data_IF_931325023980
#
_entry.id   IF_931325023980
#
_cell.length_a   1.000
_cell.length_b   1.000
_cell.length_c   1.000
_cell.angle_alpha   90.00
_cell.angle_beta   90.00
_cell.angle_gamma   90.00
#
_symmetry.space_group_name_H-M   'P 1'
#
loop_
_entity.id
_entity.type
_entity.pdbx_description
1 polymer ?
#
# COMPACT_ATOMS: atom_id res chain seq x y z
N UNK A 1 14.74 9.22 -13.49
CA UNK A 1 13.38 9.14 -12.20
C UNK A 1 13.81 8.16 -11.36
N UNK A 2 13.80 8.02 -9.65
CA UNK A 2 13.84 7.00 -9.45
C UNK A 2 11.83 6.98 -8.80
N UNK A 3 11.86 5.62 -8.25
CA UNK A 3 10.92 4.82 -7.44
C UNK A 3 10.69 4.56 -6.40
N UNK A 4 10.30 4.84 -5.53
CA UNK A 4 10.31 3.84 -4.22
C UNK A 4 8.53 3.11 -4.46
N UNK A 5 8.90 1.96 -3.86
CA UNK A 5 7.89 1.29 -3.64
C UNK A 5 7.57 0.75 -1.95
N UNK A 6 6.57 0.70 -1.11
CA UNK A 6 6.41 1.08 0.10
C UNK A 6 5.16 -0.14 0.44
N UNK A 7 5.77 -1.14 0.97
CA UNK A 7 4.94 -2.24 1.70
C UNK A 7 4.74 -2.76 2.77
N UNK A 8 3.56 -2.93 3.51
CA UNK A 8 3.64 -3.27 4.71
C UNK A 8 3.01 -4.41 5.10
N UNK A 9 3.32 -5.15 6.07
CA UNK A 9 2.81 -6.17 6.46
C UNK A 9 2.33 -6.78 8.13
N UNK A 10 1.90 -7.59 8.34
CA UNK A 10 2.69 -8.32 9.89
C UNK A 10 2.41 -9.71 9.39
N UNK A 11 3.29 -10.60 10.46
CA UNK A 11 3.49 -11.98 10.12
C UNK A 11 2.10 -13.06 10.73
N UNK A 12 1.00 -12.93 10.33
CA UNK A 12 -0.46 -13.45 11.31
C UNK A 12 -0.74 -14.49 10.02
N UNK A 13 -0.42 -14.63 9.23
CA UNK A 13 -1.16 -15.12 7.60
C UNK A 13 -2.44 -14.90 7.77
N UNK A 14 -2.96 -14.05 7.37
CA UNK A 14 -3.64 -12.82 6.99
C UNK A 14 -4.24 -13.25 5.65
N UNK A 15 -5.39 -14.09 5.77
CA UNK A 15 -6.18 -14.61 4.42
C UNK A 15 -5.28 -15.62 3.72
N UNK A 16 -4.96 -16.37 4.44
CA UNK A 16 -4.24 -17.26 3.82
C UNK A 16 -3.31 -17.09 3.07
N UNK A 17 -2.10 -17.97 3.15
CA UNK A 17 -1.15 -18.27 1.71
C UNK A 17 -0.02 -16.86 2.28
N UNK A 18 -0.28 -16.22 3.27
CA UNK A 18 0.44 -15.23 3.12
C UNK A 18 1.76 -15.19 2.83
N UNK A 19 2.67 -16.15 2.78
CA UNK A 19 3.54 -15.99 2.23
C UNK A 19 4.10 -16.07 0.78
N UNK A 20 3.09 -16.98 0.10
CA UNK A 20 3.39 -17.03 -1.26
C UNK A 20 2.83 -15.34 -2.04
N UNK A 21 1.66 -15.21 -1.20
CA UNK A 21 1.34 -13.55 -1.77
C UNK A 21 2.73 -12.56 -1.82
N UNK A 22 3.09 -12.49 -0.44
CA UNK A 22 4.16 -11.66 -0.15
C UNK A 22 5.43 -12.05 -1.11
N UNK A 23 5.62 -13.33 -1.23
CA UNK A 23 6.58 -13.73 -2.07
C UNK A 23 6.43 -13.35 -3.90
N UNK A 24 5.41 -13.16 -4.22
CA UNK A 24 4.99 -12.41 -5.42
C UNK A 24 5.25 -11.19 -5.58
N UNK A 25 4.58 -10.49 -4.42
CA UNK A 25 4.22 -8.95 -4.32
C UNK A 25 5.84 -8.81 -4.30
N UNK A 26 6.36 -9.05 -3.06
CA UNK A 26 7.69 -8.50 -2.88
C UNK A 26 8.51 -8.42 -4.24
N UNK A 27 8.42 -9.59 -4.73
CA UNK A 27 9.34 -9.74 -5.39
C UNK A 27 9.31 -9.22 -7.22
N UNK A 28 7.38 -8.96 -7.21
CA UNK A 28 7.44 -8.17 -8.45
C UNK A 28 8.33 -6.65 -8.00
N UNK A 29 8.07 -6.64 -7.17
CA UNK A 29 8.19 -4.89 -6.60
C UNK A 29 9.74 -4.51 -6.84
N UNK A 30 10.22 -5.64 -6.49
CA UNK A 30 12.24 -5.69 -6.07
C UNK A 30 12.31 -5.73 -7.84
N UNK A 31 11.48 -6.50 -9.00
CA UNK A 31 11.90 -6.17 -9.82
C UNK A 31 11.36 -5.04 -10.90
N UNK A 32 10.27 -4.20 -10.41
CA UNK A 32 9.86 -2.80 -11.00
C UNK A 32 10.42 -1.59 -10.19
N UNK A 33 11.07 -1.62 -9.51
CA UNK A 33 11.64 -0.55 -8.57
C UNK A 33 12.72 -0.13 -8.37
N UNK A 34 13.34 0.90 -7.90
CA UNK A 34 14.49 1.46 -7.85
C UNK A 34 14.96 1.44 -6.49
N UNK A 35 14.01 1.54 -5.96
CA UNK A 35 14.09 1.12 -4.00
C UNK A 35 12.49 0.45 -3.79
N UNK A 36 12.93 -0.52 -2.61
CA UNK A 36 11.40 -1.16 -2.11
C UNK A 36 11.76 -0.94 -0.80
N UNK A 37 10.53 -0.35 0.23
CA UNK A 37 10.61 -0.38 1.77
C UNK A 37 9.44 -1.26 2.10
N UNK A 38 10.13 -2.17 2.85
CA UNK A 38 8.79 -3.27 3.36
C UNK A 38 9.42 -3.19 4.53
N UNK A 39 7.97 -2.39 5.75
CA UNK A 39 7.86 -2.55 6.94
C UNK A 39 7.15 -3.03 7.48
N UNK A 40 7.12 -4.11 8.46
CA UNK A 40 6.74 -5.18 9.18
C UNK A 40 6.03 -4.60 10.35
N UNK A 41 5.14 -4.59 10.78
CA UNK A 41 4.11 -4.00 11.51
C UNK A 41 3.61 -5.24 12.96
N UNK A 42 4.73 -4.94 14.18
CA UNK A 42 3.70 -6.07 15.35
C UNK A 42 3.15 -7.49 15.00
N UNK A 43 4.33 -8.00 14.23
CA UNK A 43 4.80 -9.44 13.95
C UNK A 43 4.66 -10.03 15.17
N UNK A 44 4.06 -11.27 15.83
CA UNK A 44 3.95 -11.80 16.99
C UNK A 44 5.40 -12.23 17.42
N UNK A 45 5.93 -12.97 16.31
CA UNK A 45 7.24 -14.08 16.35
C UNK A 45 8.35 -13.23 15.57
N UNK A 46 8.16 -12.89 14.53
CA UNK A 46 9.16 -12.69 13.55
C UNK A 46 8.84 -11.84 12.42
N UNK A 47 9.37 -11.00 11.79
CA UNK A 47 8.97 -10.90 10.38
C UNK A 47 8.43 -11.80 9.51
N UNK A 48 7.45 -11.72 8.74
CA UNK A 48 7.50 -12.17 7.90
C UNK A 48 8.16 -12.77 6.43
N UNK A 49 9.37 -11.23 6.26
CA UNK A 49 9.78 -11.39 5.64
C UNK A 49 11.65 -12.72 5.74
N UNK A 50 11.71 -13.19 6.92
CA UNK A 50 12.78 -13.93 6.81
C UNK A 50 11.96 -15.28 6.77
N UNK A 51 10.83 -15.54 6.61
CA UNK A 51 9.98 -17.18 6.55
C UNK A 51 9.76 -17.27 4.63
N UNK A 52 10.22 -15.96 3.71
CA UNK A 52 10.11 -16.14 2.66
C UNK A 52 11.53 -15.34 2.08
N UNK A 53 12.33 -15.05 2.62
CA UNK A 53 13.99 -14.25 2.48
C UNK A 53 14.75 -15.29 1.16
N UNK A 54 14.53 -17.06 1.25
CA UNK A 54 15.48 -17.77 0.44
C UNK A 54 14.28 -17.37 -1.21
N UNK A 55 13.28 -17.31 -1.16
CA UNK A 55 12.32 -17.21 -2.51
C UNK A 55 12.50 -15.94 -3.23
N UNK A 56 13.27 -14.86 -2.14
CA UNK A 56 13.32 -13.35 -2.94
C UNK A 56 14.58 -13.46 -3.52
N UNK A 57 14.50 -12.68 -4.99
CA UNK A 57 15.40 -12.14 -6.00
C UNK A 57 16.03 -10.98 -5.33
N UNK A 58 16.61 -10.76 -4.22
CA UNK A 58 17.32 -9.55 -3.58
C UNK A 58 18.30 -8.73 -4.72
N UNK A 59 18.34 -7.67 -4.23
CA UNK A 59 19.38 -6.97 -5.73
C UNK A 59 19.78 -6.23 -4.50
N UNK A 60 19.64 -5.85 -3.35
CA UNK A 60 19.80 -4.34 -2.42
C UNK A 60 19.42 -3.39 -2.90
N UNK A 61 18.00 -3.44 -3.07
CA UNK A 61 17.18 -2.08 -3.84
C UNK A 61 16.26 -2.67 -2.25
N UNK A 62 16.17 -3.36 -1.47
CA UNK A 62 14.73 -3.66 -0.50
C UNK A 62 15.58 -3.45 0.86
N UNK A 63 14.69 -2.20 1.23
CA UNK A 63 15.04 -2.08 2.78
C UNK A 63 13.92 -2.48 3.61
N UNK A 64 14.40 -3.19 5.04
CA UNK A 64 13.75 -4.07 5.73
C UNK A 64 13.57 -3.29 7.00
N UNK A 65 12.54 -2.49 7.48
CA UNK A 65 12.10 -1.57 9.21
C UNK A 65 11.26 -2.85 9.60
N UNK A 66 11.48 -3.49 10.98
CA UNK A 66 11.03 -3.70 11.74
C UNK A 66 10.41 -2.71 12.71
N UNK A 67 9.02 -3.09 13.18
CA UNK A 67 8.49 -2.50 14.25
C UNK A 67 7.60 -3.34 15.02
N UNK A 68 8.41 -3.96 16.41
CA UNK A 68 7.84 -4.83 16.62
C UNK A 68 6.46 -4.60 17.77
N UNK A 69 6.54 -5.49 18.59
CA UNK A 69 5.27 -5.15 19.21
C UNK A 69 4.63 -4.07 20.69
N UNK A 70 6.00 -3.91 21.10
CA UNK A 70 6.10 -3.12 22.03
C UNK A 70 6.37 -1.74 21.30
N UNK A 71 7.45 -1.23 20.15
CA UNK A 71 7.31 -0.35 20.02
C UNK A 71 5.67 0.07 18.80
N UNK A 72 4.96 -0.80 18.49
CA UNK A 72 3.27 -0.61 17.80
C UNK A 72 3.00 -0.39 18.78
N UNK A 73 2.85 -0.59 20.13
CA UNK A 73 1.91 -0.24 21.19
C UNK A 73 2.08 1.08 21.65
N UNK A 74 3.71 1.63 21.88
CA UNK A 74 3.94 2.56 22.10
C UNK A 74 2.98 3.52 21.00
N UNK A 75 3.32 3.35 20.05
CA UNK A 75 3.34 4.18 18.66
C UNK A 75 1.18 4.45 18.64
N UNK A 76 0.66 3.59 18.45
CA UNK A 76 -0.39 3.30 19.05
C UNK A 76 -1.44 4.04 20.19
N UNK A 77 0.18 4.71 20.86
CA UNK A 77 -0.85 5.06 22.39
C UNK A 77 -1.34 4.07 23.09
N UNK A 78 -1.05 2.96 23.49
CA UNK A 78 -1.81 1.55 23.96
C UNK A 78 -3.14 1.91 23.44
N UNK A 79 -3.65 2.11 22.40
CA UNK A 79 -5.34 2.38 21.79
C UNK A 79 -5.38 0.62 21.67
N UNK A 80 -5.82 -0.18 22.20
CA UNK A 80 -6.68 -1.36 22.28
C UNK A 80 -7.65 -1.46 21.48
N UNK A 81 -8.00 -1.18 20.36
CA UNK A 81 -9.27 -0.77 19.08
C UNK A 81 -8.47 -0.45 18.15
N UNK A 82 -6.58 -0.23 18.14
CA UNK A 82 -6.12 0.06 17.07
C UNK A 82 -5.81 -1.19 15.97
N UNK A 83 -5.64 -0.86 14.92
CA UNK A 83 -5.47 -2.14 14.12
C UNK A 83 -4.24 -2.95 14.47
N UNK A 84 -4.65 -4.67 14.42
CA UNK A 84 -3.05 -5.19 15.05
C UNK A 84 -2.00 -4.72 13.82
N UNK A 85 -2.68 -4.49 12.44
CA UNK A 85 -1.43 -3.70 11.20
C UNK A 85 -2.08 -2.43 11.34
N UNK A 86 -1.34 -1.77 11.73
CA UNK A 86 -1.56 -0.47 11.76
C UNK A 86 -0.82 -0.06 10.50
N UNK A 87 -1.65 0.57 9.29
CA UNK A 87 -1.39 0.60 8.13
C UNK A 87 -0.94 2.05 8.20
N UNK A 88 -1.81 2.75 8.43
CA UNK A 88 -0.73 4.19 8.63
C UNK A 88 -0.25 4.81 9.29
N UNK A 89 0.26 4.19 9.87
CA UNK A 89 1.79 4.26 10.46
C UNK A 89 2.50 3.77 9.77
N UNK A 90 2.26 2.59 9.57
CA UNK A 90 3.36 1.74 8.65
C UNK A 90 4.32 1.91 7.75
N UNK A 91 2.83 2.62 6.63
CA UNK A 91 2.80 3.36 5.86
C UNK A 91 3.89 4.89 5.83
N UNK A 92 3.41 5.47 6.57
CA UNK A 92 3.75 6.79 6.72
C UNK A 92 5.32 6.84 7.52
N UNK A 93 5.85 5.61 8.07
CA UNK A 93 7.35 5.56 8.13
C UNK A 93 7.99 5.21 6.79
N UNK A 94 7.20 4.16 6.21
CA UNK A 94 8.07 3.64 4.68
C UNK A 94 8.29 4.87 3.69
N UNK A 95 6.52 5.99 3.69
CA UNK A 95 6.97 6.76 2.58
C UNK A 95 7.87 8.71 3.36
N UNK A 96 7.71 8.58 4.42
CA UNK A 96 8.99 9.61 4.97
C UNK A 96 10.14 9.15 4.87
N UNK A 97 10.53 7.88 4.95
CA UNK A 97 12.05 7.57 4.36
C UNK A 97 12.29 6.85 2.59
N UNK A 98 11.45 7.07 1.96
CA UNK A 98 11.78 6.58 0.87
C UNK A 98 12.63 7.56 0.25
N UNK A 99 13.49 7.22 -1.18
CA UNK A 99 14.38 8.38 -1.41
C UNK A 99 14.24 8.31 -2.64
N UNK A 100 12.96 7.57 -3.66
CA UNK A 100 12.41 7.79 -4.83
C UNK A 100 11.85 9.60 -4.98
N UNK A 101 11.71 9.74 -6.27
CA UNK A 101 11.44 11.18 -6.92
C UNK A 101 9.69 10.85 -6.85
N UNK A 102 9.58 9.39 -6.76
CA UNK A 102 7.53 9.09 -7.15
C UNK A 102 8.47 8.39 -5.94
N UNK A 103 7.01 7.97 -5.17
CA UNK A 103 6.42 6.75 -4.18
C UNK A 103 5.35 6.35 -4.25
N UNK A 104 5.35 4.91 -4.22
CA UNK A 104 4.24 4.07 -4.43
C UNK A 104 3.51 3.74 -3.10
N UNK A 105 2.37 3.69 -2.50
CA UNK A 105 1.90 3.28 -1.38
C UNK A 105 0.89 1.98 -1.75
N UNK A 106 1.72 0.70 -1.61
CA UNK A 106 0.79 -0.58 -1.97
C UNK A 106 0.80 -1.86 -0.88
N UNK A 107 0.15 -3.04 -1.10
CA UNK A 107 -0.21 -3.72 -0.20
C UNK A 107 0.57 -5.34 -0.51
N UNK A 108 0.50 -5.86 0.42
CA UNK A 108 1.38 -6.98 0.17
C UNK A 108 1.50 -8.21 -0.62
N UNK A 109 0.02 -8.03 -1.47
CA UNK A 109 -0.62 -8.97 -2.35
C UNK A 109 -1.08 -8.76 -3.70
N UNK A 110 0.14 -7.04 -4.00
CA UNK A 110 -0.27 -7.19 -5.38
C UNK A 110 0.72 -7.06 -6.21
N UNK A 111 0.74 -7.67 -7.51
CA UNK A 111 1.59 -7.95 -8.71
C UNK A 111 1.25 -6.36 -9.50
N UNK A 112 3.15 -6.04 -9.35
CA UNK A 112 3.23 -4.90 -9.85
C UNK A 112 2.92 -4.98 -11.17
N UNK A 113 2.27 -3.48 -12.52
CA UNK A 113 2.24 -3.46 -13.49
C UNK A 113 3.70 -3.40 -14.13
N UNK A 114 3.87 -3.39 -15.43
CA UNK A 114 5.44 -3.23 -16.08
C UNK A 114 6.24 -1.80 -15.44
N UNK A 115 7.48 -1.77 -15.30
CA UNK A 115 8.17 -0.20 -14.93
C UNK A 115 8.17 0.88 -16.27
N UNK A 116 7.70 0.12 -17.46
CA UNK A 116 7.29 1.21 -18.44
C UNK A 116 5.91 1.64 -18.53
N UNK A 117 4.94 1.09 -18.08
CA UNK A 117 3.36 1.29 -17.94
C UNK A 117 3.71 2.38 -16.76
N UNK A 118 4.75 1.98 -15.55
CA UNK A 118 4.39 3.21 -15.10
C UNK A 118 4.98 4.40 -15.06
N UNK A 119 6.33 4.52 -15.82
CA UNK A 119 6.72 5.25 -16.20
C UNK A 119 5.98 6.10 -17.11
N UNK A 120 5.13 5.60 -18.40
CA UNK A 120 4.38 6.41 -18.92
C UNK A 120 3.10 7.16 -18.35
N UNK A 121 2.59 6.51 -17.20
CA UNK A 121 1.91 7.36 -16.62
C UNK A 121 2.50 8.14 -15.77
N UNK A 122 3.82 8.21 -15.08
CA UNK A 122 4.41 9.13 -14.94
C UNK A 122 4.53 10.49 -16.02
N UNK A 123 5.61 10.28 -17.27
CA UNK A 123 5.57 11.39 -18.11
C UNK A 123 4.71 11.67 -18.89
N UNK A 124 3.36 11.02 -18.79
CA UNK A 124 2.32 11.53 -19.55
C UNK A 124 1.07 12.46 -18.32
N UNK A 125 1.95 12.64 -17.74
CA UNK A 125 0.91 13.72 -16.55
C UNK A 125 1.69 15.33 -15.56
N UNK A 126 0.98 15.72 -15.30
CA UNK A 126 2.10 16.92 -14.42
C UNK A 126 2.22 16.55 -12.91
N UNK A 127 3.18 16.88 -12.46
CA UNK A 127 3.69 16.81 -11.05
C UNK A 127 2.89 17.32 -10.11
N UNK A 128 1.59 17.17 -10.72
CA UNK A 128 0.71 18.10 -9.50
C UNK A 128 -0.71 16.82 -9.52
N UNK A 129 -0.29 15.52 -9.87
CA UNK A 129 -1.29 14.60 -9.50
C UNK A 129 -0.40 13.45 -8.99
N UNK A 130 -1.75 13.00 -8.29
CA UNK A 130 -1.71 11.25 -7.48
C UNK A 130 -2.92 10.56 -8.01
N UNK A 131 -2.30 9.60 -8.23
CA UNK A 131 -2.42 8.06 -9.10
C UNK A 131 -2.97 7.14 -7.99
N UNK A 132 -4.13 6.51 -8.52
CA UNK A 132 -4.67 4.88 -8.20
C UNK A 132 -4.90 4.15 -9.66
N UNK A 133 -4.61 2.76 -8.88
CA UNK A 133 -4.82 1.83 -10.26
C UNK A 133 -5.74 1.15 -10.42
N UNK A 134 -6.44 0.94 -11.38
CA UNK A 134 -7.74 -0.50 -11.26
C UNK A 134 -6.90 -1.29 -10.72
N UNK A 135 -8.07 -2.22 -10.02
CA UNK A 135 -7.66 -3.57 -9.58
C UNK A 135 -7.81 -4.53 -10.91
N UNK A 136 -7.57 -5.71 -10.52
CA UNK A 136 -8.22 -7.27 -11.38
C UNK A 136 -8.01 -8.25 -10.72
N UNK A 137 -8.89 -8.87 -9.59
CA UNK A 137 -8.42 -10.22 -9.04
C UNK A 137 -7.75 -11.34 -9.55
N UNK A 138 -6.51 -11.95 -8.99
CA UNK A 138 -6.49 -12.96 -9.54
C UNK A 138 -6.49 -14.14 -8.48
N UNK A 139 -6.53 -15.40 -8.99
CA UNK A 139 -6.93 -16.44 -7.76
C UNK A 139 -5.47 -17.26 -7.50
N UNK A 140 -5.14 -17.52 -6.37
CA UNK A 140 -3.90 -18.26 -6.12
C UNK A 140 -3.85 -19.42 -7.29
N UNK A 141 -4.72 -20.01 -7.42
CA UNK A 141 -4.81 -21.19 -8.79
C UNK A 141 -4.38 -20.71 -9.42
N UNK A 142 -4.94 -19.80 -10.15
CA UNK A 142 -4.19 -19.00 -11.95
C UNK A 142 -2.73 -18.65 -11.54
N UNK A 143 -2.60 -18.06 -10.90
CA UNK A 143 -1.01 -18.30 -10.68
C UNK A 143 -0.22 -19.62 -10.73
N UNK A 144 -0.74 -20.62 -10.08
CA UNK A 144 -0.17 -21.82 -9.60
C UNK A 144 -0.10 -22.61 -10.87
N UNK A 145 -1.20 -22.53 -11.87
CA UNK A 145 -1.29 -23.20 -13.24
C UNK A 145 -0.25 -22.83 -14.17
N UNK A 146 0.17 -21.24 -14.14
CA UNK A 146 0.84 -20.66 -15.30
C UNK A 146 2.09 -21.12 -14.59
N UNK A 147 2.67 -21.28 -13.66
CA UNK A 147 4.45 -22.27 -12.86
C UNK A 147 3.69 -23.65 -13.47
N UNK A 148 3.11 -24.20 -13.68
CA UNK A 148 2.81 -25.95 -13.19
C UNK A 148 2.97 -26.31 -11.90
N UNK A 149 3.07 -25.01 -11.00
CA UNK A 149 3.12 -25.51 -9.53
C UNK A 149 4.33 -25.09 -8.74
N UNK A 150 5.79 -24.90 -9.67
CA UNK A 150 6.72 -24.20 -8.93
C UNK A 150 6.72 -22.83 -9.30
N UNK A 151 7.06 -21.91 -8.05
CA UNK A 151 7.24 -20.55 -8.21
C UNK A 151 8.72 -20.15 -9.11
N UNK A 152 8.41 -19.79 -10.36
CA UNK A 152 8.99 -19.04 -11.26
C UNK A 152 9.13 -17.73 -11.07
N UNK A 153 10.33 -16.93 -11.07
CA UNK A 153 10.08 -15.27 -10.90
C UNK A 153 10.94 -14.56 -11.97
N UNK A 154 11.02 -15.68 -13.08
CA UNK A 154 12.12 -14.94 -14.34
C UNK A 154 11.54 -14.52 -15.38
N UNK A 155 10.09 -14.60 -15.29
CA UNK A 155 9.39 -14.41 -16.64
C UNK A 155 7.77 -13.51 -16.07
N UNK A 156 8.31 -12.32 -15.67
CA UNK A 156 6.95 -11.97 -15.25
C UNK A 156 6.03 -11.35 -16.14
N UNK A 157 6.74 -10.80 -17.47
CA UNK A 157 5.83 -10.29 -18.16
C UNK A 157 5.46 -11.43 -18.68
N UNK A 158 5.48 -12.56 -18.82
CA UNK A 158 4.62 -13.78 -19.59
C UNK A 158 3.66 -13.99 -17.95
N UNK A 159 3.61 -13.37 -17.02
CA UNK A 159 3.24 -14.18 -15.48
C UNK A 159 2.25 -12.94 -16.12
N UNK A 160 2.02 -11.60 -16.19
CA UNK A 160 1.47 -10.51 -15.95
C UNK A 160 0.51 -10.65 -17.61
N UNK A 161 1.13 -11.06 -18.15
CA UNK A 161 -0.02 -11.42 -19.92
C UNK A 161 -1.09 -12.07 -19.85
N UNK A 162 -0.55 -13.25 -19.30
CA UNK A 162 -1.44 -14.46 -18.17
C UNK A 162 -3.06 -14.09 -17.66
N UNK A 163 -1.95 -13.31 -16.59
CA UNK A 163 -3.11 -13.06 -15.19
C UNK A 163 -3.94 -12.02 -15.67
N UNK A 164 -3.50 -11.20 -17.01
CA UNK A 164 -4.51 -10.38 -17.16
C UNK A 164 -5.58 -10.99 -18.12
N UNK A 165 -5.40 -11.66 -19.17
CA UNK A 165 -6.15 -12.34 -19.66
C UNK A 165 -7.42 -13.41 -18.51
N UNK A 166 -6.83 -13.93 -18.16
CA UNK A 166 -7.40 -15.18 -16.97
C UNK A 166 -7.91 -14.16 -15.13
N UNK A 167 -7.72 -13.38 -15.17
CA UNK A 167 -8.48 -12.57 -14.29
C UNK A 167 -9.59 -11.97 -14.27
N UNK A 168 -10.16 -11.40 -13.00
CA UNK A 168 -11.54 -10.70 -13.23
C UNK A 168 -11.26 -9.52 -13.07
N UNK A 169 -11.68 -8.64 -14.10
CA UNK A 169 -11.93 -7.28 -13.93
C UNK A 169 -12.65 -6.74 -12.60
N UNK A 170 -12.25 -6.45 -11.36
CA UNK A 170 -12.83 -5.53 -10.42
C UNK A 170 -14.12 -4.60 -10.62
N UNK A 171 -15.16 -4.79 -11.08
CA UNK A 171 -16.34 -3.12 -11.40
C UNK A 171 -15.81 -2.44 -10.43
N UNK A 172 -14.96 -1.24 -10.75
CA UNK A 172 -14.98 -0.19 -9.77
C UNK A 172 -15.75 0.47 -10.70
N UNK A 173 -16.69 1.60 -10.00
CA UNK A 173 -17.48 2.79 -10.29
C UNK A 173 -16.73 3.65 -10.27
N UNK A 174 -16.79 4.00 -11.65
CA UNK A 174 -15.72 5.61 -12.14
C UNK A 174 -15.86 6.55 -11.23
N UNK A 175 -14.92 6.90 -10.71
CA UNK A 175 -14.90 7.92 -10.27
C UNK A 175 -13.69 8.78 -10.71
N UNK A 176 -14.54 9.92 -11.27
CA UNK A 176 -13.62 10.69 -11.90
C UNK A 176 -13.79 12.36 -11.14
N UNK A 177 -12.43 12.57 -10.22
CA UNK A 177 -13.01 13.61 -9.24
C UNK A 177 -12.86 14.66 -10.08
N UNK A 178 -13.93 15.64 -10.25
CA UNK A 178 -13.92 16.74 -10.78
C UNK A 178 -14.77 17.97 -9.83
N UNK A 179 -13.59 18.68 -9.41
CA UNK A 179 -13.97 19.89 -8.45
C UNK A 179 -14.54 19.60 -7.10
N UNK A 180 -15.61 20.18 -6.54
CA UNK A 180 -15.62 20.58 -4.90
C UNK A 180 -16.75 18.68 -4.98
N UNK A 181 -16.68 17.88 -6.28
CA UNK A 181 -17.36 16.87 -6.61
C UNK A 181 -16.60 15.30 -6.04
N UNK A 182 -16.30 15.39 -4.54
CA UNK A 182 -15.82 13.93 -3.89
C UNK A 182 -16.65 12.96 -4.68
N UNK A 183 -16.93 12.25 -5.55
CA UNK A 183 -16.86 11.35 -5.98
C UNK A 183 -15.82 10.53 -5.91
N UNK A 184 -15.01 9.72 -4.74
CA UNK A 184 -14.05 9.24 -3.92
C UNK A 184 -13.76 8.24 -5.57
N UNK A 185 -12.43 8.41 -6.36
CA UNK A 185 -12.22 6.96 -6.48
C UNK A 185 -12.48 6.16 -6.02
N UNK A 186 -13.09 5.13 -6.22
CA UNK A 186 -13.09 3.83 -5.23
C UNK A 186 -12.46 2.62 -5.94
N UNK A 187 -11.40 3.44 -6.03
CA UNK A 187 -10.50 2.63 -6.43
C UNK A 187 -9.49 2.21 -4.83
N UNK A 188 -9.30 1.26 -4.36
CA UNK A 188 -8.60 0.73 -3.51
C UNK A 188 -7.55 1.36 -3.19
N UNK A 189 -7.00 1.48 -1.85
CA UNK A 189 -5.69 1.73 -0.93
C UNK A 189 -4.32 1.03 -1.68
N UNK A 190 -4.84 -0.25 -2.12
CA UNK A 190 -3.95 -1.16 -2.88
C UNK A 190 -3.11 -0.70 -4.06
N UNK A 191 -2.74 0.74 -4.46
CA UNK A 191 -2.01 1.65 -5.10
C UNK A 191 -1.81 2.52 -5.18
N UNK A 192 -1.02 3.42 -4.71
CA UNK A 192 -1.56 4.97 -4.68
C UNK A 192 -0.24 5.28 -4.88
N UNK A 193 0.11 6.43 -5.94
CA UNK A 193 1.48 6.65 -6.27
C UNK A 193 0.98 8.00 -6.45
N UNK A 194 2.16 8.96 -6.47
CA UNK A 194 2.63 10.57 -6.38
C UNK A 194 4.21 10.79 -6.06
N UNK A 195 4.45 11.87 -7.28
CA UNK A 195 5.41 12.71 -6.65
C UNK A 195 5.61 12.81 -5.06
N UNK A 196 6.75 12.99 -4.91
CA UNK A 196 7.53 12.60 -3.18
C UNK A 196 6.85 14.25 -2.68
N UNK A 197 6.88 15.12 -2.95
CA UNK A 197 6.23 16.40 -2.79
C UNK A 197 5.02 16.67 -2.17
N UNK A 198 3.99 15.63 -3.55
CA UNK A 198 2.38 15.85 -3.05
C UNK A 198 2.55 14.47 -1.37
N UNK A 199 3.21 13.80 -1.35
CA UNK A 199 3.60 12.83 -0.05
C UNK A 199 3.61 13.77 1.01
N UNK A 200 4.76 14.92 0.91
CA UNK A 200 4.85 15.13 1.93
C UNK A 200 4.39 16.87 2.10
N UNK A 201 3.74 17.44 1.54
CA UNK A 201 2.72 18.73 1.59
C UNK A 201 1.55 17.83 2.01
N UNK A 202 0.74 16.61 1.87
CA UNK A 202 -0.34 16.39 2.95
C UNK A 202 0.03 15.58 3.99
N UNK A 203 1.31 14.86 3.94
CA UNK A 203 2.51 14.46 5.02
C UNK A 203 1.51 12.93 5.33
N UNK A 204 1.88 12.58 4.44
CA UNK A 204 1.02 11.16 4.39
C UNK A 204 -0.01 10.53 4.89
N UNK A 205 -0.53 9.70 5.09
CA UNK A 205 -1.85 8.82 5.67
C UNK A 205 -1.92 10.08 7.37
N UNK A 206 -3.59 9.54 7.48
CA UNK A 206 -3.54 10.83 8.72
C UNK A 206 -3.52 9.87 9.67
N UNK A 207 -2.77 10.38 10.69
CA UNK A 207 -1.78 9.19 11.56
C UNK A 207 -2.94 8.65 12.73
N UNK A 208 -3.84 9.74 12.88
CA UNK A 208 -5.42 9.26 13.81
C UNK A 208 -6.04 8.65 13.39
N UNK A 209 -5.71 7.92 11.98
CA UNK A 209 -6.89 6.71 11.41
C UNK A 209 -6.31 5.22 12.05
N UNK A 210 -5.80 5.13 13.34
CA UNK A 210 -5.36 4.21 13.30
C UNK A 210 -6.32 2.87 13.55
N UNK A 211 -7.32 3.51 13.35
CA UNK A 211 -8.95 2.30 13.05
C UNK A 211 -8.91 1.98 12.31
N UNK A 212 -9.66 0.19 11.70
CA UNK A 212 -9.61 -0.19 10.40
C UNK A 212 -10.79 0.96 9.56
N UNK A 213 -10.97 1.52 8.74
CA UNK A 213 -11.36 2.54 7.39
C UNK A 213 -11.23 3.58 7.34
N UNK A 214 -11.21 3.75 5.77
CA UNK A 214 -11.34 4.99 5.56
C UNK A 214 -9.43 5.59 5.14
N UNK A 215 -8.82 4.61 5.36
CA UNK A 215 -7.45 5.40 5.04
C UNK A 215 -6.68 5.56 3.86
N UNK A 216 -7.13 4.81 2.83
CA UNK A 216 -7.15 5.13 1.45
C UNK A 216 -7.71 6.03 1.10
N UNK A 217 -9.39 6.27 1.09
CA UNK A 217 -10.11 7.38 0.75
C UNK A 217 -9.49 8.56 1.50
N UNK A 218 -9.57 8.34 2.57
CA UNK A 218 -8.84 9.57 3.45
C UNK A 218 -7.69 10.44 2.45
N UNK A 219 -6.49 9.37 2.69
CA UNK A 219 -5.46 10.21 2.06
C UNK A 219 -5.70 10.82 0.54
N UNK A 220 -6.48 10.31 -0.47
CA UNK A 220 -7.16 10.64 -1.38
C UNK A 220 -7.81 12.03 -1.35
N UNK A 221 -8.85 11.91 0.04
CA UNK A 221 -9.18 13.17 0.21
C UNK A 221 -8.29 14.73 0.34
N UNK A 222 -7.40 14.19 1.14
CA UNK A 222 -6.17 15.07 1.88
C UNK A 222 -5.38 15.97 0.27
N UNK A 223 -5.46 14.75 -0.42
CA UNK A 223 -4.35 15.41 -1.68
C UNK A 223 -5.17 16.28 -2.50
N UNK A 224 -6.78 16.00 -2.75
CA UNK A 224 -7.19 17.25 -3.80
C UNK A 224 -7.94 18.39 -2.72
N UNK A 225 -7.63 18.17 -1.20
CA UNK A 225 -8.16 19.20 -0.44
C UNK A 225 -6.99 20.22 -0.49
N UNK A 226 -5.46 19.74 -0.89
CA UNK A 226 -4.44 20.55 -0.74
C UNK A 226 -3.96 21.11 -1.80
N UNK A 227 -5.28 21.09 -2.93
CA UNK A 227 -5.41 21.32 -4.10
C UNK A 227 -4.54 20.78 -5.78
N UNK A 228 -4.38 19.08 -5.12
CA UNK A 228 -3.45 18.28 -5.98
C UNK A 228 -4.31 17.45 -6.98
N UNK A 229 -4.20 17.30 -8.15
CA UNK A 229 -5.14 16.27 -8.82
C UNK A 229 -5.35 14.82 -8.62
N UNK A 230 -6.43 13.86 -8.59
CA UNK A 230 -6.64 12.82 -8.33
C UNK A 230 -7.09 12.25 -9.81
N UNK A 231 -6.09 11.28 -10.22
CA UNK A 231 -6.45 10.57 -11.69
C UNK A 231 -6.47 8.78 -11.54
N UNK A 232 -7.66 8.52 -11.71
CA UNK A 232 -7.50 6.42 -11.45
C UNK A 232 -7.11 6.37 -13.38
N UNK A 233 -6.34 5.31 -13.05
CA UNK A 233 -5.50 4.55 -14.56
C UNK A 233 -6.44 3.23 -14.40
N UNK A 234 -7.18 3.11 -15.75
CA UNK A 234 -7.60 1.96 -15.87
C UNK A 234 -6.91 0.75 -16.85
N UNK A 235 -5.93 1.63 -17.78
CA UNK A 235 -4.47 0.57 -17.82
C UNK A 235 -4.01 1.08 -18.35
N UNK A 236 -2.08 0.64 -17.74
CA UNK A 236 -2.44 -0.88 -16.57
C UNK A 236 -3.18 -1.32 -15.69
N UNK A 237 -3.77 -2.32 -15.07
CA UNK A 237 -4.48 -2.50 -13.90
C UNK A 237 -3.23 -2.98 -13.26
N UNK A 238 -3.42 -2.80 -12.02
CA UNK A 238 -2.75 -3.99 -10.97
C UNK A 238 -3.42 -4.62 -10.84
N UNK A 239 -2.75 -6.00 -10.27
CA UNK A 239 -3.24 -7.67 -10.11
C UNK A 239 -3.48 -7.99 -8.71
N UNK A 240 -4.40 -7.96 -7.94
CA UNK A 240 -4.20 -8.42 -6.58
C UNK A 240 -4.42 -10.18 -6.29
N UNK A 241 -3.83 -10.94 -5.68
CA UNK A 241 -3.69 -12.01 -5.52
C UNK A 241 -5.17 -11.97 -4.40
N UNK A 242 -6.07 -12.79 -5.01
CA UNK A 242 -7.33 -12.52 -4.02
C UNK A 242 -7.45 -13.53 -2.70
N UNK A 243 -7.85 -13.28 -1.66
CA UNK A 243 -7.55 -14.33 -0.10
C UNK A 243 -9.00 -14.20 0.61
N UNK A 244 -8.87 -15.14 1.65
CA UNK A 244 -10.03 -14.95 2.26
C UNK A 244 -9.88 -13.79 3.16
N UNK A 245 -11.37 -12.94 3.90
CA UNK A 245 -11.10 -12.09 4.22
C UNK A 245 -11.07 -12.10 6.01
N UNK A 246 -10.60 -13.84 6.53
CA UNK A 246 -10.17 -14.16 7.41
C UNK A 246 -9.31 -13.30 8.05
N UNK A 247 -9.08 -12.70 9.05
CA UNK A 247 -7.91 -11.56 9.86
C UNK A 247 -8.18 -10.26 9.60
N UNK A 248 -8.58 -9.86 8.58
CA UNK A 248 -9.02 -8.30 8.74
C UNK A 248 -10.16 -8.00 9.59
N UNK A 249 -9.42 -7.86 11.03
CA UNK A 249 -10.53 -6.76 12.21
C UNK A 249 -11.72 -7.62 12.32
N UNK A 250 -11.55 -8.76 11.97
CA UNK A 250 -12.99 -9.83 11.85
C UNK A 250 -13.59 -8.95 12.77
N UNK A 251 -14.94 -8.76 11.61
CA UNK A 251 -16.38 -8.53 11.72
C UNK A 251 -16.93 -8.05 12.94
N UNK A 252 -17.49 -6.88 12.29
CA UNK A 252 -17.93 -5.95 13.46
C UNK A 252 -17.29 -4.99 14.34
N UNK A 253 -16.75 -3.66 13.82
CA UNK A 253 -16.34 -3.24 14.40
C UNK A 253 -17.08 -2.50 15.49
N UNK A 254 -17.07 -2.24 16.70
CA UNK A 254 -17.97 -1.67 17.63
C UNK A 254 -18.31 -0.34 17.08
N UNK A 255 -19.64 0.03 17.23
CA UNK A 255 -20.26 1.48 16.27
C UNK A 255 -19.68 2.64 16.80
N UNK A 256 -18.75 2.44 17.88
CA UNK A 256 -17.87 3.86 18.64
C UNK A 256 -16.50 3.76 18.10
N UNK A 257 -15.81 2.60 17.40
CA UNK A 257 -14.65 2.80 16.32
C UNK A 257 -15.24 3.42 15.14
N UNK A 258 -16.31 2.54 14.72
CA UNK A 258 -16.70 3.38 13.31
C UNK A 258 -17.03 4.46 13.02
N UNK A 259 -17.88 5.09 14.05
CA UNK A 259 -17.87 6.48 14.28
C UNK A 259 -16.58 7.41 14.42
N UNK A 260 -15.73 7.12 15.19
CA UNK A 260 -14.68 7.75 15.54
C UNK A 260 -13.58 7.54 14.27
N UNK A 261 -13.60 6.76 13.34
CA UNK A 261 -12.67 6.59 12.14
C UNK A 261 -13.73 7.48 11.31
N UNK A 262 -14.80 7.70 10.85
CA UNK A 262 -15.75 8.17 10.04
C UNK A 262 -15.46 9.77 10.33
N UNK A 263 -15.53 10.77 11.81
CA UNK A 263 -15.23 11.33 12.26
C UNK A 263 -13.90 12.46 11.81
N UNK A 264 -12.78 11.37 12.09
CA UNK A 264 -11.63 11.77 11.69
C UNK A 264 -11.64 11.73 9.61
N UNK A 265 -11.86 11.19 9.51
CA UNK A 265 -12.37 10.73 7.82
C UNK A 265 -13.11 12.38 7.51
N UNK A 266 -13.99 12.20 8.04
CA UNK A 266 -15.17 13.97 7.66
C UNK A 266 -14.20 15.13 8.16
N UNK A 267 -13.58 15.26 9.24
CA UNK A 267 -13.11 16.11 9.54
C UNK A 267 -11.72 16.91 8.20
N UNK A 268 -11.12 15.32 7.81
CA UNK A 268 -10.14 16.02 7.05
C UNK A 268 -10.61 16.72 5.13
N UNK A 269 -11.82 15.56 4.94
CA UNK A 269 -12.92 15.97 4.30
C UNK A 269 -13.24 17.62 3.33
N UNK A 270 -13.27 17.68 5.18
CA UNK A 270 -14.98 19.07 4.96
C UNK A 270 -14.52 20.33 5.24
N UNK A 271 -13.20 20.24 6.77
CA UNK A 271 -12.94 21.29 7.67
C UNK A 271 -11.34 21.96 7.55
N UNK A 272 -10.94 20.60 7.49
CA UNK A 272 -9.22 21.41 8.00
C UNK A 272 -8.57 20.55 6.81
N UNK A 273 -7.81 21.13 6.95
CA UNK A 273 -5.87 20.51 6.33
C UNK A 273 -5.78 19.35 7.37
N UNK A 274 -4.58 18.59 6.82
CA UNK A 274 -3.96 17.66 7.06
C UNK A 274 -3.77 17.71 8.77
N UNK A 275 -3.88 17.24 9.78
CA UNK A 275 -3.71 16.76 11.31
C UNK A 275 -2.20 16.59 11.63
N UNK A 276 -1.52 16.03 10.98
CA UNK A 276 -0.83 15.74 10.99
C UNK A 276 0.85 16.30 10.95
N UNK A 277 1.71 16.20 12.55
CA UNK A 277 2.60 16.89 12.73
C UNK A 277 3.61 17.05 11.79
N UNK A 278 4.67 17.88 12.19
CA UNK A 278 5.79 17.82 11.20
C UNK A 278 6.58 16.55 11.52
N UNK A 279 6.58 16.01 12.60
CA UNK A 279 7.09 14.37 12.64
C UNK A 279 6.59 13.35 11.97
N UNK A 280 5.33 13.65 11.08
CA UNK A 280 4.66 12.33 10.86
C UNK A 280 5.90 11.24 10.22
N UNK A 281 5.56 10.18 9.83
CA UNK A 281 6.47 9.07 10.17
C UNK A 281 7.03 8.81 10.61
N UNK A 282 7.07 9.28 12.17
CA UNK A 282 8.03 9.12 13.06
C UNK A 282 9.71 9.76 13.03
N UNK A 283 9.74 11.16 12.34
CA UNK A 283 11.14 11.24 11.96
C UNK A 283 11.68 11.58 12.35
N UNK A 284 11.38 11.94 13.67
CA UNK A 284 11.69 12.19 14.80
C UNK A 284 13.13 10.87 15.60
N UNK A 285 12.36 10.05 15.43
CA UNK A 285 12.93 8.44 15.88
C UNK A 285 13.60 8.06 14.65
N UNK A 286 14.82 7.55 15.28
CA UNK A 286 15.96 6.56 14.79
C UNK A 286 14.68 5.10 14.69
N UNK A 287 14.29 4.39 13.35
CA UNK A 287 14.21 3.08 12.99
C UNK A 287 14.70 2.83 12.35
N UNK A 288 15.74 1.54 12.75
CA UNK A 288 16.65 0.73 12.25
C UNK A 288 16.51 -0.12 11.38
N UNK A 289 16.90 -0.15 10.25
CA UNK A 289 16.41 -1.02 8.96
C UNK A 289 17.68 -2.15 8.42
N UNK A 290 17.36 -2.95 7.75
CA UNK A 290 18.98 -3.85 7.05
C UNK A 290 18.55 -3.47 5.66
N UNK A 291 19.67 -3.71 4.96
CA UNK A 291 19.37 -3.75 3.02
C UNK A 291 19.78 -4.73 3.01
N UNK A 292 18.73 -5.22 1.80
CA UNK A 292 18.39 -6.96 1.20
C UNK A 292 18.91 -6.97 -0.06
#
# INVERSE_FOLDING_TARGET
>A
MKISAIIISRNDNYGGHLNERATYAINSAINTYDEVIYVDWNSPTHSLLWDIKDNLQLNGNLKHFIIPPDAAKSLTNYNEHAQLCCEVLARNIGIRRATGDYIISTNIDIIHPKREDIESIINNSDNNTMFTLSRREVTWDIIKEFHGGEMNFQEWDKLRDYIYINSEERVQNEATVTGDNYSIINCCGDFQLAPKHIWNEIKGFEEELIYPLYADTNVQKKSVKHGFNLKAIFNPPMFHINHGSKGWGGGGFAEGINKKANDIHQAVTFQEQTKNPTTWGFSNIEIEYEIL
#
